data_IF_954429119547
#
_entry.id   IF_954429119547
#
_cell.length_a   1.000
_cell.length_b   1.000
_cell.length_c   1.000
_cell.angle_alpha   90.00
_cell.angle_beta   90.00
_cell.angle_gamma   90.00
#
_symmetry.space_group_name_H-M   'P 1'
#
loop_
_entity.id
_entity.type
_entity.pdbx_description
1 polymer ?
#
# COMPACT_ATOMS: atom_id res chain seq x y z
N UNK A 1 29.75 3.53 22.53
CA UNK A 1 29.01 4.75 21.71
C UNK A 1 28.37 4.23 20.86
N UNK A 2 27.35 3.84 20.84
CA UNK A 2 26.37 3.25 19.56
C UNK A 2 26.05 4.50 19.14
N UNK A 3 26.79 4.83 17.57
CA UNK A 3 26.30 6.21 16.75
C UNK A 3 24.57 5.42 16.27
N UNK A 4 23.69 5.83 16.34
CA UNK A 4 23.02 5.78 15.33
C UNK A 4 22.91 6.18 14.60
N UNK A 5 22.62 5.51 12.89
CA UNK A 5 23.18 6.21 11.91
C UNK A 5 22.42 7.09 11.71
N UNK A 6 22.83 8.10 11.06
CA UNK A 6 22.11 9.59 10.66
C UNK A 6 20.83 9.84 10.96
N UNK A 7 20.69 10.56 11.45
CA UNK A 7 18.99 10.62 11.57
C UNK A 7 18.09 10.93 10.40
N UNK A 8 17.89 10.01 10.13
CA UNK A 8 16.78 9.91 8.61
C UNK A 8 16.26 11.17 8.12
N UNK A 9 16.98 12.47 7.31
CA UNK A 9 16.21 13.46 6.92
C UNK A 9 14.68 13.44 7.68
N UNK A 10 14.00 14.46 7.91
CA UNK A 10 12.68 14.28 8.29
C UNK A 10 12.02 14.09 6.75
N UNK A 11 11.11 13.73 6.57
CA UNK A 11 9.98 14.01 5.40
C UNK A 11 8.92 14.12 4.94
N UNK A 12 8.35 14.34 6.05
CA UNK A 12 7.06 15.18 6.82
C UNK A 12 6.79 15.97 7.87
N UNK A 13 6.07 16.65 8.13
CA UNK A 13 5.73 17.32 9.30
C UNK A 13 4.13 16.99 9.49
N UNK A 14 3.87 16.77 10.53
CA UNK A 14 2.01 17.20 10.93
C UNK A 14 2.18 17.96 11.98
N UNK A 15 1.10 18.96 11.85
CA UNK A 15 0.66 19.76 12.42
C UNK A 15 -1.16 19.80 13.35
N UNK A 16 -1.03 19.94 15.01
CA UNK A 16 -2.52 19.67 14.80
C UNK A 16 -3.19 21.05 15.00
N UNK A 17 -3.78 21.27 14.12
CA UNK A 17 -4.70 22.58 14.45
C UNK A 17 -6.26 22.51 15.00
N UNK A 18 -6.78 23.62 15.92
CA UNK A 18 -8.03 23.13 16.42
C UNK A 18 -8.46 24.52 16.26
N UNK A 19 -9.46 24.56 15.79
CA UNK A 19 -10.89 25.24 15.30
C UNK A 19 -11.62 25.17 16.51
N UNK A 20 -11.75 26.70 17.25
CA UNK A 20 -12.81 26.81 18.57
C UNK A 20 -14.40 26.57 17.30
N UNK A 21 -14.69 25.41 17.75
CA UNK A 21 -16.46 25.67 16.69
C UNK A 21 -16.96 26.25 17.92
N UNK A 22 -18.33 26.75 17.08
CA UNK A 22 -19.63 27.85 18.23
C UNK A 22 -19.94 26.94 19.34
N UNK A 23 -20.01 25.96 19.21
CA UNK A 23 -21.34 24.61 19.94
C UNK A 23 -20.33 23.89 20.79
N UNK A 24 -18.85 24.63 21.03
CA UNK A 24 -17.63 23.97 22.50
C UNK A 24 -17.58 22.66 21.73
N UNK A 25 -17.25 22.72 20.58
CA UNK A 25 -16.79 20.89 20.30
C UNK A 25 -15.27 21.44 19.35
N UNK A 26 -13.94 21.16 19.90
CA UNK A 26 -13.19 21.44 18.93
C UNK A 26 -12.91 20.35 18.42
N UNK A 27 -13.08 21.08 16.69
CA UNK A 27 -12.54 19.92 15.42
C UNK A 27 -10.87 20.25 15.24
N UNK A 28 -10.58 18.99 15.79
CA UNK A 28 -8.85 18.81 15.70
C UNK A 28 -8.91 18.64 14.37
N UNK A 29 -7.72 19.18 13.55
CA UNK A 29 -7.52 18.36 12.41
C UNK A 29 -6.25 18.25 12.42
N UNK A 30 -5.49 17.43 11.91
CA UNK A 30 -3.83 17.34 11.83
C UNK A 30 -3.94 17.27 9.95
N UNK A 31 -2.80 18.36 9.93
CA UNK A 31 -2.13 18.92 8.71
C UNK A 31 -1.07 18.16 8.41
N UNK A 32 -0.81 17.55 7.17
CA UNK A 32 0.45 17.32 6.73
C UNK A 32 1.18 17.48 5.57
N UNK A 33 2.24 17.96 5.74
CA UNK A 33 2.77 18.69 4.48
C UNK A 33 4.27 17.73 4.77
N UNK A 34 5.04 18.20 3.23
CA UNK A 34 6.60 17.89 3.09
C UNK A 34 7.43 18.58 4.20
N UNK A 35 8.62 17.49 4.19
CA UNK A 35 9.43 18.30 4.58
C UNK A 35 10.00 19.36 3.95
N UNK A 36 10.63 20.46 4.50
CA UNK A 36 11.30 21.76 3.86
C UNK A 36 11.88 22.43 4.40
N UNK A 37 12.93 22.75 4.72
CA UNK A 37 14.14 23.61 5.06
C UNK A 37 13.10 24.85 5.75
N UNK A 38 12.78 25.68 4.43
CA UNK A 38 11.75 26.51 4.24
C UNK A 38 10.36 26.45 4.52
N UNK A 39 9.39 27.22 4.85
CA UNK A 39 8.19 27.10 5.04
C UNK A 39 7.27 27.01 3.98
N UNK A 40 8.01 28.14 2.27
CA UNK A 40 7.51 28.22 1.31
C UNK A 40 7.23 26.43 0.29
N UNK A 41 8.63 25.66 0.11
CA UNK A 41 8.79 25.07 -0.24
C UNK A 41 7.92 23.59 0.09
N UNK A 42 7.49 23.86 0.94
CA UNK A 42 6.22 22.35 1.97
C UNK A 42 5.27 22.47 0.84
N UNK A 43 5.07 20.91 0.79
CA UNK A 43 3.30 21.17 -0.08
C UNK A 43 2.57 20.08 0.92
N UNK A 44 1.84 20.79 0.69
CA UNK A 44 0.11 20.40 1.47
C UNK A 44 0.09 18.28 0.91
N UNK A 45 0.31 17.39 1.64
CA UNK A 45 0.15 16.08 1.50
C UNK A 45 -0.98 15.96 2.17
N UNK A 46 -1.67 16.42 2.38
CA UNK A 46 -3.38 16.25 3.44
C UNK A 46 -3.95 16.76 4.59
N UNK A 47 -5.17 16.47 4.81
CA UNK A 47 -5.59 16.73 5.83
C UNK A 47 -6.41 15.38 6.64
N UNK A 48 -6.13 15.23 8.10
CA UNK A 48 -6.75 13.97 8.76
C UNK A 48 -7.37 14.65 10.03
N UNK A 49 -8.51 13.82 10.65
CA UNK A 49 -8.97 13.93 12.03
C UNK A 49 -8.43 13.60 13.09
N UNK A 50 -6.66 12.30 12.54
CA UNK A 50 -6.26 11.40 14.28
C UNK A 50 -4.87 11.48 13.79
N UNK A 51 -4.18 11.42 14.38
CA UNK A 51 -2.80 11.55 14.36
C UNK A 51 -2.21 10.36 13.73
N UNK A 52 -3.02 8.94 13.95
CA UNK A 52 -2.89 7.84 13.70
C UNK A 52 -2.99 7.81 12.27
N UNK A 53 -3.62 8.52 11.59
CA UNK A 53 -4.07 8.27 10.11
C UNK A 53 -3.52 9.17 9.40
N UNK A 54 -2.73 10.61 10.06
CA UNK A 54 -1.89 11.87 9.40
C UNK A 54 0.01 11.10 9.58
N UNK A 55 -0.02 10.31 10.47
CA UNK A 55 1.22 9.26 10.73
C UNK A 55 1.15 8.16 8.76
N UNK A 56 0.00 7.89 9.10
CA UNK A 56 0.18 6.74 8.14
C UNK A 56 0.11 7.49 7.20
N UNK A 57 -0.43 8.59 6.11
CA UNK A 57 -0.40 9.27 5.49
C UNK A 57 1.05 10.19 5.39
N UNK A 58 1.76 10.00 6.05
CA UNK A 58 2.57 10.67 6.01
C UNK A 58 3.97 9.71 5.66
N UNK A 59 3.64 8.40 6.06
CA UNK A 59 4.59 7.33 5.91
C UNK A 59 4.39 6.72 4.64
N UNK A 60 2.81 6.96 3.91
CA UNK A 60 2.52 6.45 3.01
C UNK A 60 2.94 7.61 1.50
N UNK A 61 3.14 8.81 2.25
CA UNK A 61 3.71 9.91 1.45
C UNK A 61 5.46 9.54 1.02
N UNK A 62 6.08 8.99 1.91
CA UNK A 62 7.65 8.85 1.74
C UNK A 62 8.04 7.26 1.02
N UNK A 63 6.73 6.68 1.13
CA UNK A 63 7.43 5.45 0.27
C UNK A 63 6.70 5.53 -1.02
N UNK A 64 5.83 6.31 -1.36
CA UNK A 64 5.47 6.92 -2.79
C UNK A 64 6.76 8.35 -3.29
N UNK A 65 7.37 8.94 -2.43
CA UNK A 65 8.02 9.62 -3.26
C UNK A 65 9.40 8.48 -3.18
N UNK A 66 9.75 7.65 -2.84
CA UNK A 66 10.67 6.79 -2.55
C UNK A 66 10.08 5.69 -4.14
N UNK A 67 9.19 5.43 -4.07
CA UNK A 67 8.72 4.37 -5.55
C UNK A 67 8.90 5.16 -6.68
N UNK A 68 8.64 6.78 -6.63
CA UNK A 68 8.51 7.31 -7.54
C UNK A 68 9.84 7.48 -8.11
N UNK A 69 10.88 8.18 -7.36
CA UNK A 69 12.51 7.79 -7.63
C UNK A 69 13.09 6.91 -7.97
N UNK A 70 12.69 5.74 -7.57
CA UNK A 70 13.18 4.52 -8.35
C UNK A 70 12.25 4.65 -9.76
N UNK A 71 11.15 4.19 -9.88
CA UNK A 71 10.21 4.42 -11.54
C UNK A 71 11.55 5.20 -12.28
N UNK A 72 11.69 6.40 -11.81
CA UNK A 72 12.51 7.73 -12.92
C UNK A 72 14.14 7.11 -12.78
N UNK A 73 14.13 6.45 -12.08
CA UNK A 73 15.74 6.12 -12.15
C UNK A 73 15.64 4.89 -13.28
N UNK A 74 14.83 4.39 -13.13
CA UNK A 74 14.74 2.66 -13.86
C UNK A 74 14.42 3.19 -15.26
N UNK A 75 13.95 4.62 -15.51
CA UNK A 75 13.23 5.13 -16.92
C UNK A 75 14.35 5.93 -17.39
N UNK A 76 15.35 6.43 -16.90
CA UNK A 76 17.11 6.93 -17.44
C UNK A 76 17.43 5.91 -18.15
N UNK A 77 17.53 4.85 -18.14
CA UNK A 77 18.15 3.75 -18.80
C UNK A 77 17.57 3.59 -20.32
N UNK A 78 16.59 4.29 -20.42
CA UNK A 78 15.45 4.40 -21.73
C UNK A 78 15.46 5.82 -22.33
N UNK A 79 16.45 6.10 -22.97
CA UNK A 79 16.12 7.61 -23.85
C UNK A 79 14.66 7.95 -23.94
N UNK A 80 14.47 9.00 -23.22
CA UNK A 80 12.63 9.07 -23.57
C UNK A 80 12.30 10.38 -24.02
N UNK A 81 12.08 10.54 -25.66
CA UNK A 81 11.40 11.89 -25.69
C UNK A 81 10.32 12.41 -25.33
N UNK A 82 10.99 13.84 -24.73
CA UNK A 82 10.63 14.85 -23.83
C UNK A 82 10.87 14.51 -22.38
N UNK A 83 12.27 13.88 -22.18
CA UNK A 83 12.83 14.02 -21.06
C UNK A 83 12.26 12.95 -19.59
N UNK A 84 12.83 14.04 -18.69
CA UNK A 84 12.17 13.55 -17.14
C UNK A 84 10.69 14.19 -17.14
N UNK A 85 10.41 13.19 -16.68
CA UNK A 85 8.72 13.83 -16.31
C UNK A 85 8.49 14.83 -15.07
N UNK A 86 8.07 15.80 -14.64
CA UNK A 86 8.06 16.63 -13.36
C UNK A 86 7.14 15.62 -12.68
N UNK A 87 7.98 16.13 -11.12
CA UNK A 87 7.57 15.20 -10.25
C UNK A 87 6.08 15.81 -9.69
N UNK A 88 4.91 15.04 -9.54
CA UNK A 88 3.76 15.00 -9.46
C UNK A 88 3.71 15.91 -7.76
N UNK A 89 3.22 16.98 -7.74
CA UNK A 89 2.29 17.04 -6.40
C UNK A 89 2.25 16.19 -5.33
N UNK A 90 3.18 16.69 -3.89
CA UNK A 90 2.86 16.06 -3.31
C UNK A 90 1.21 14.69 -2.52
N UNK A 91 0.27 15.40 -2.72
CA UNK A 91 -1.13 14.96 -2.22
C UNK A 91 -1.30 14.43 -3.84
N UNK A 92 -1.22 14.25 -4.95
CA UNK A 92 -1.65 13.62 -6.02
C UNK A 92 -0.68 12.27 -5.86
N UNK A 93 0.66 12.37 -5.85
CA UNK A 93 1.42 11.17 -5.37
C UNK A 93 0.96 10.32 -4.45
N UNK A 94 0.45 10.98 -3.53
CA UNK A 94 0.27 10.17 -2.07
C UNK A 94 -0.97 9.25 -2.80
N UNK A 95 -2.09 10.09 -3.37
CA UNK A 95 -3.58 9.23 -4.09
C UNK A 95 -3.01 8.16 -5.08
N UNK A 96 -1.53 8.41 -6.22
CA UNK A 96 -1.60 7.57 -7.19
C UNK A 96 -1.47 6.43 -6.62
N UNK A 97 -0.20 6.33 -5.43
CA UNK A 97 0.70 5.70 -4.67
C UNK A 97 -0.80 4.51 -3.73
N UNK A 98 -1.81 5.19 -3.58
CA UNK A 98 -2.37 4.38 -2.62
C UNK A 98 -3.75 3.49 -3.98
N UNK A 99 -3.96 4.06 -4.55
CA UNK A 99 -4.86 3.81 -6.00
C UNK A 99 -3.66 2.20 -6.14
N UNK A 100 -3.08 2.84 -6.31
CA UNK A 100 -1.57 1.57 -6.77
C UNK A 100 -2.04 0.57 -5.98
N UNK A 101 -1.76 0.32 -4.59
CA UNK A 101 -1.74 -0.12 -3.85
C UNK A 101 -2.61 -1.02 -3.59
N UNK A 102 -4.52 -0.41 -3.98
CA UNK A 102 -5.04 -1.12 -3.31
C UNK A 102 -5.47 -2.02 -4.77
N UNK A 103 -4.96 -1.44 -5.77
CA UNK A 103 -4.99 -2.33 -7.14
C UNK A 103 -4.34 -3.72 -7.03
N UNK A 104 -2.61 -3.31 -6.69
CA UNK A 104 -2.01 -4.70 -6.46
C UNK A 104 -2.49 -5.75 -5.29
N UNK A 105 -3.11 -4.76 -4.20
CA UNK A 105 -4.08 -6.08 -3.19
C UNK A 105 -5.12 -6.56 -3.84
N UNK A 106 -6.20 -6.08 -4.60
CA UNK A 106 -7.49 -6.64 -5.17
C UNK A 106 -6.83 -7.79 -6.20
N UNK A 107 -5.82 -7.70 -7.24
CA UNK A 107 -5.17 -8.21 -7.99
C UNK A 107 -4.45 -9.79 -7.36
N UNK A 108 -3.86 -9.63 -5.84
CA UNK A 108 -3.26 -10.22 -5.18
C UNK A 108 -4.07 -11.52 -4.46
N UNK A 109 -5.57 -10.86 -4.19
CA UNK A 109 -6.98 -11.75 -3.78
C UNK A 109 -7.08 -12.24 -4.68
N UNK A 110 -7.52 -11.69 -6.52
CA UNK A 110 -7.91 -12.70 -6.98
C UNK A 110 -6.80 -13.94 -7.61
N UNK A 111 -5.62 -13.75 -7.83
CA UNK A 111 -4.85 -14.62 -7.98
C UNK A 111 -5.16 -15.94 -6.86
N UNK A 112 -5.14 -15.43 -5.49
CA UNK A 112 -5.34 -16.31 -4.26
C UNK A 112 -6.52 -17.04 -4.43
N UNK A 113 -7.82 -16.38 -4.82
CA UNK A 113 -8.95 -16.79 -5.27
C UNK A 113 -8.81 -17.93 -6.38
N UNK A 114 -8.18 -17.72 -7.24
CA UNK A 114 -8.22 -18.45 -8.83
C UNK A 114 -7.28 -19.90 -8.03
N UNK A 115 -6.03 -19.83 -7.28
CA UNK A 115 -5.54 -20.97 -6.92
C UNK A 115 -5.98 -21.83 -6.02
N UNK A 116 -6.61 -21.68 -4.83
CA UNK A 116 -7.51 -22.18 -4.05
C UNK A 116 -8.69 -22.64 -5.23
N UNK A 117 -9.22 -22.09 -6.12
CA UNK A 117 -10.08 -22.84 -6.81
C UNK A 117 -9.58 -24.36 -8.10
N UNK A 118 -8.57 -23.94 -8.41
CA UNK A 118 -7.89 -24.78 -9.20
C UNK A 118 -7.10 -26.36 -8.13
N UNK A 119 -6.96 -25.70 -7.15
CA UNK A 119 -6.46 -26.68 -6.30
C UNK A 119 -7.84 -27.40 -5.84
N UNK A 120 -9.15 -26.90 -5.57
CA UNK A 120 -10.11 -27.66 -5.52
C UNK A 120 -10.78 -28.94 -6.61
N UNK A 121 -10.29 -28.25 -7.55
CA UNK A 121 -10.88 -28.79 -8.39
C UNK A 121 -9.74 -30.45 -8.85
N UNK A 122 -8.36 -30.24 -8.75
CA UNK A 122 -7.34 -30.96 -8.31
C UNK A 122 -7.80 -32.18 -7.48
N UNK A 123 -8.29 -31.50 -6.30
CA UNK A 123 -8.87 -32.43 -5.05
C UNK A 123 -9.85 -33.30 -5.05
N UNK A 124 -10.42 -32.69 -5.86
CA UNK A 124 -12.36 -33.44 -6.62
C UNK A 124 -11.80 -34.58 -7.59
N UNK A 125 -10.77 -34.19 -8.36
CA UNK A 125 -10.43 -35.37 -9.37
C UNK A 125 -9.72 -36.19 -8.64
N UNK A 126 -8.81 -36.21 -7.80
CA UNK A 126 -7.81 -37.62 -7.30
C UNK A 126 -8.79 -38.05 -6.05
N UNK A 127 -10.05 -37.98 -5.70
CA UNK A 127 -11.15 -38.36 -4.75
C UNK A 127 -10.66 -40.35 -5.12
N UNK A 128 -10.40 -40.96 -3.94
CA UNK A 128 -10.21 -42.40 -4.45
C UNK A 128 -11.43 -43.09 -5.26
N UNK A 129 -11.80 -43.33 -6.08
CA UNK A 129 -12.99 -44.51 -6.30
C UNK A 129 -13.11 -45.43 -5.02
N UNK A 130 -14.11 -45.12 -4.79
CA UNK A 130 -14.98 -46.37 -3.63
C UNK A 130 -14.65 -47.54 -3.94
N UNK A 131 -13.77 -48.47 -3.51
CA UNK A 131 -12.93 -49.76 -4.01
C UNK A 131 -14.53 -50.27 -3.42
N UNK A 132 -15.78 -50.98 -5.11
CA UNK A 132 -17.07 -51.47 -4.69
C UNK A 132 -16.80 -52.84 -3.84
N UNK A 133 -17.56 -53.09 -2.54
CA UNK A 133 -17.61 -54.82 -2.31
C UNK A 133 -17.60 -55.52 -3.48
N UNK A 134 -16.60 -56.36 -3.50
CA UNK A 134 -16.82 -57.20 -4.41
C UNK A 134 -17.40 -58.56 -3.28
N UNK A 135 -18.85 -58.85 -3.74
CA UNK A 135 -19.71 -59.99 -3.13
C UNK A 135 -18.98 -61.25 -3.96
N UNK A 136 -18.87 -62.19 -3.05
CA UNK A 136 -19.16 -63.68 -4.14
C UNK A 136 -17.52 -64.43 -3.77
N UNK A 137 -17.35 -65.06 -2.62
CA UNK A 137 -17.01 -66.51 -2.83
C UNK A 137 -17.57 -67.56 -1.67
N UNK A 138 -18.71 -68.23 -1.64
CA UNK A 138 -18.99 -69.38 -0.99
C UNK A 138 -18.39 -70.50 -2.05
N UNK A 139 -17.58 -71.17 -1.13
CA UNK A 139 -16.81 -72.47 -1.45
C UNK A 139 -17.63 -73.61 -0.56
N UNK A 140 -18.43 -74.08 -1.57
CA UNK A 140 -19.18 -75.57 -0.67
C UNK A 140 -18.05 -76.51 -0.90
N UNK A 141 -17.06 -76.81 -0.10
CA UNK A 141 -17.13 -78.61 -0.03
C UNK A 141 -16.51 -79.10 1.24
#
# INVERSE_FOLDING_TARGET
MLQHPVSPRPFAIIRLIRFPAQKGTVAAWYRIVTWAETSADRELVGWCLSHRAASEAAWDFFRAQSSWQHAQAASRMHERPGGVPPRPPAHELLLAYRAALREAALRDAALHEAALHEAALRGTAEAPRAREPREGALVLR
#
